data_IF_253787240538
#
_entry.id   IF_253787240538
#
_cell.length_a   1.000
_cell.length_b   1.000
_cell.length_c   1.000
_cell.angle_alpha   90.00
_cell.angle_beta   90.00
_cell.angle_gamma   90.00
#
_symmetry.space_group_name_H-M   'P 1'
#
loop_
_entity.id
_entity.type
_entity.pdbx_description
1 polymer ?
#
# COMPACT_ATOMS: atom_id res chain seq x y z
N UNK A 1 13.07 -0.48 -49.05
CA UNK A 1 12.20 -1.24 -47.48
C UNK A 1 12.73 -0.72 -46.64
N UNK A 2 12.43 0.31 -45.82
CA UNK A 2 12.85 0.86 -44.49
C UNK A 2 12.07 0.36 -43.28
N UNK A 3 12.43 -0.19 -42.85
CA UNK A 3 11.95 -0.63 -41.29
C UNK A 3 12.70 0.59 -40.40
N UNK A 4 11.64 1.37 -39.88
CA UNK A 4 11.60 2.20 -38.50
C UNK A 4 11.77 1.17 -36.93
N UNK A 5 13.04 1.29 -37.05
CA UNK A 5 12.54 0.74 -34.96
C UNK A 5 12.40 1.59 -34.35
N UNK A 6 11.06 1.30 -33.78
CA UNK A 6 10.56 2.24 -32.50
C UNK A 6 11.61 2.15 -31.15
N UNK A 7 12.45 3.56 -31.22
CA UNK A 7 12.70 3.93 -29.92
C UNK A 7 11.80 3.39 -28.97
N UNK A 8 12.49 2.50 -27.65
CA UNK A 8 11.58 2.14 -26.70
C UNK A 8 12.29 3.68 -25.46
N UNK A 9 11.26 4.09 -24.87
CA UNK A 9 11.59 4.88 -23.94
C UNK A 9 12.67 4.38 -22.95
N UNK A 10 13.98 4.87 -23.03
CA UNK A 10 15.28 4.57 -21.75
C UNK A 10 14.50 5.54 -21.32
N UNK A 11 13.66 4.68 -19.89
CA UNK A 11 13.90 5.07 -18.34
C UNK A 11 15.09 5.79 -17.57
N UNK A 12 14.76 7.22 -17.67
CA UNK A 12 16.41 8.20 -16.98
C UNK A 12 17.09 7.30 -15.62
N UNK A 13 17.97 7.09 -15.78
CA UNK A 13 18.92 7.12 -14.88
C UNK A 13 18.64 7.19 -13.26
N UNK A 14 17.65 8.65 -12.98
CA UNK A 14 17.80 8.58 -11.73
C UNK A 14 16.42 8.11 -11.46
N UNK A 15 15.25 7.75 -11.83
CA UNK A 15 14.18 7.19 -11.66
C UNK A 15 14.33 5.70 -10.99
N UNK A 16 15.14 4.85 -11.66
CA UNK A 16 15.95 3.49 -11.14
C UNK A 16 16.38 3.55 -9.80
N UNK A 17 16.67 4.33 -9.85
CA UNK A 17 17.87 4.79 -8.42
C UNK A 17 16.92 5.26 -7.14
N UNK A 18 16.11 6.05 -7.38
CA UNK A 18 15.19 5.98 -6.26
C UNK A 18 14.38 5.55 -6.18
N UNK A 19 13.54 4.37 -6.95
CA UNK A 19 12.81 3.36 -6.29
C UNK A 19 13.43 2.29 -5.71
N UNK A 20 14.57 2.19 -6.02
CA UNK A 20 16.02 0.74 -4.98
C UNK A 20 15.31 1.93 -4.11
N UNK A 21 15.61 2.80 -3.51
CA UNK A 21 14.67 3.01 -2.10
C UNK A 21 13.82 2.22 -1.40
N UNK A 22 12.64 2.12 -1.94
CA UNK A 22 11.72 0.95 -1.84
C UNK A 22 11.87 -0.28 -0.60
N UNK A 23 13.23 -0.84 -1.30
CA UNK A 23 13.81 -1.96 -0.17
C UNK A 23 14.48 -1.53 0.94
N UNK A 24 14.88 -0.13 1.40
CA UNK A 24 15.60 0.10 2.41
C UNK A 24 14.77 0.58 3.63
N UNK A 25 14.82 1.14 4.39
CA UNK A 25 14.02 1.56 5.69
C UNK A 25 14.47 3.09 5.64
N UNK A 26 15.15 4.21 5.40
CA UNK A 26 15.30 5.14 4.88
C UNK A 26 13.62 5.99 5.03
N UNK A 27 13.13 6.91 5.73
CA UNK A 27 11.77 6.88 5.30
C UNK A 27 11.60 8.37 4.68
N UNK A 28 13.07 9.34 4.54
CA UNK A 28 12.91 10.21 3.72
C UNK A 28 13.28 10.13 2.05
N UNK A 29 13.74 9.01 1.77
CA UNK A 29 13.85 8.26 1.00
C UNK A 29 12.92 7.87 -0.22
N UNK A 30 12.07 6.79 0.74
CA UNK A 30 11.13 6.41 0.37
C UNK A 30 9.84 6.96 -0.04
N UNK A 31 10.11 8.22 0.82
CA UNK A 31 9.14 9.43 0.78
C UNK A 31 8.96 10.03 -0.83
N UNK A 32 10.53 10.28 -0.49
CA UNK A 32 10.62 10.96 -2.11
C UNK A 32 10.27 10.04 -3.66
N UNK A 33 10.41 9.18 -3.05
CA UNK A 33 10.46 7.71 -4.22
C UNK A 33 8.55 7.98 -4.49
N UNK A 34 8.06 7.83 -3.22
CA UNK A 34 6.79 7.70 -3.61
C UNK A 34 6.36 8.92 -4.27
N UNK A 35 6.54 10.42 -3.66
CA UNK A 35 5.73 11.63 -4.33
C UNK A 35 6.49 11.81 -5.42
N UNK A 36 7.83 11.52 -5.98
CA UNK A 36 7.98 12.23 -7.04
C UNK A 36 8.13 11.23 -8.01
N UNK A 37 8.63 9.95 -8.01
CA UNK A 37 8.83 8.98 -8.76
C UNK A 37 6.85 8.08 -8.89
N UNK A 38 6.64 8.10 -8.18
CA UNK A 38 5.31 7.64 -8.33
C UNK A 38 4.26 8.44 -8.01
N UNK A 39 4.20 9.78 -8.27
CA UNK A 39 3.44 10.66 -7.95
C UNK A 39 2.38 10.35 -6.87
N UNK A 40 2.80 9.44 -5.97
CA UNK A 40 1.56 9.20 -4.72
C UNK A 40 1.16 10.31 -3.74
N UNK A 41 0.37 10.50 -3.36
CA UNK A 41 0.37 11.69 -2.37
C UNK A 41 0.37 10.99 -1.31
N UNK A 42 1.33 11.23 -0.27
CA UNK A 42 1.49 10.91 1.21
C UNK A 42 1.08 11.98 2.28
N UNK A 43 1.61 11.76 3.31
CA UNK A 43 0.86 12.15 4.52
C UNK A 43 2.01 11.69 5.84
N UNK A 44 2.39 11.99 6.77
CA UNK A 44 3.20 11.32 7.95
C UNK A 44 2.09 10.50 9.03
N UNK A 45 2.02 9.58 9.18
CA UNK A 45 1.48 9.27 10.22
C UNK A 45 1.78 8.56 11.69
N UNK A 46 1.08 7.75 12.59
CA UNK A 46 1.78 7.73 14.16
C UNK A 46 3.20 6.67 13.54
N UNK A 47 4.09 7.09 14.73
CA UNK A 47 4.88 6.37 14.30
C UNK A 47 5.25 5.17 16.28
N UNK A 48 6.17 4.10 15.93
CA UNK A 48 6.53 3.37 16.90
C UNK A 48 7.35 3.55 17.95
N UNK A 49 7.49 3.62 18.93
CA UNK A 49 8.69 3.38 19.72
C UNK A 49 8.18 2.11 20.19
N UNK A 50 10.34 1.63 20.90
CA UNK A 50 10.19 -0.14 21.32
C UNK A 50 10.05 0.00 23.05
N UNK A 51 10.19 1.62 23.54
CA UNK A 51 9.64 1.67 25.37
C UNK A 51 8.31 1.74 25.05
N UNK A 52 7.36 2.84 24.34
CA UNK A 52 6.45 3.60 24.64
C UNK A 52 5.41 3.29 23.79
N UNK A 53 5.46 2.12 22.77
CA UNK A 53 4.37 1.68 21.59
C UNK A 53 4.21 2.88 20.60
N UNK A 54 2.41 2.85 20.56
CA UNK A 54 2.33 3.37 19.14
C UNK A 54 2.17 5.12 20.00
N UNK A 55 2.85 5.87 19.25
CA UNK A 55 2.74 7.29 19.54
C UNK A 55 1.29 7.86 19.27
N UNK A 56 0.08 7.10 19.21
CA UNK A 56 -1.03 7.78 19.46
C UNK A 56 -1.70 7.35 20.97
N UNK A 57 -0.95 6.78 21.31
CA UNK A 57 -1.29 6.72 23.17
C UNK A 57 -2.23 5.49 23.32
N UNK A 58 -2.93 4.66 22.23
CA UNK A 58 -3.78 3.61 22.09
C UNK A 58 -3.18 2.08 22.62
N UNK A 59 -3.51 1.79 23.87
CA UNK A 59 -3.11 0.62 24.22
C UNK A 59 -3.51 -0.40 23.39
N UNK A 60 -2.56 -1.58 23.29
CA UNK A 60 -2.86 -2.71 22.17
C UNK A 60 -3.25 -2.14 20.74
N UNK A 61 -2.41 -0.92 20.19
CA UNK A 61 -3.10 -0.02 19.23
C UNK A 61 -3.24 -0.88 17.92
N UNK A 62 -4.12 -0.99 17.20
CA UNK A 62 -4.23 -2.28 15.91
C UNK A 62 -3.47 -1.79 15.17
N UNK A 63 -2.54 -0.96 14.32
CA UNK A 63 -2.01 -0.89 13.52
C UNK A 63 -0.70 0.06 14.15
N UNK A 64 0.20 -0.10 15.15
CA UNK A 64 0.63 0.43 15.80
C UNK A 64 2.07 1.06 14.67
N UNK A 65 2.16 2.64 14.79
CA UNK A 65 3.27 3.22 13.98
C UNK A 65 2.58 2.81 12.31
N UNK A 66 1.61 2.41 11.99
CA UNK A 66 1.54 2.38 10.85
C UNK A 66 -0.05 2.66 10.26
N UNK A 67 -0.68 3.98 11.03
CA UNK A 67 -1.33 4.73 10.83
C UNK A 67 -2.10 6.21 10.66
N UNK A 68 -2.89 6.97 10.53
CA UNK A 68 -2.49 8.60 10.25
C UNK A 68 -2.01 9.36 11.51
N UNK A 69 -2.17 10.40 11.74
CA UNK A 69 -1.85 11.21 12.61
C UNK A 69 -3.25 11.90 13.05
N UNK A 70 -3.99 11.95 11.62
CA UNK A 70 -5.76 12.48 12.10
C UNK A 70 -6.28 11.94 10.41
N UNK A 71 -7.47 12.08 11.25
CA UNK A 71 -8.57 11.13 9.68
C UNK A 71 -9.90 12.60 9.70
N UNK A 72 -9.97 12.70 8.42
CA UNK A 72 -9.53 12.27 7.04
C UNK A 72 -8.26 12.52 6.70
N UNK A 73 -7.20 11.98 6.20
CA UNK A 73 -5.77 11.99 5.34
C UNK A 73 -5.68 13.01 4.37
N UNK A 74 -4.61 13.93 4.93
CA UNK A 74 -4.33 15.06 4.16
C UNK A 74 -2.80 15.06 3.79
N UNK A 75 -2.91 14.75 2.42
CA UNK A 75 -1.55 15.03 1.89
C UNK A 75 -0.66 16.06 2.20
N UNK A 76 0.83 16.19 2.19
CA UNK A 76 1.90 17.20 2.62
C UNK A 76 1.77 17.64 0.81
N UNK A 77 2.54 18.35 0.70
CA UNK A 77 3.33 19.21 0.14
C UNK A 77 5.08 18.69 0.15
N UNK A 78 5.43 18.33 -1.54
CA UNK A 78 6.91 17.95 -1.22
C UNK A 78 7.88 18.29 0.33
N UNK A 79 7.73 19.33 0.23
CA UNK A 79 8.59 20.40 1.42
C UNK A 79 8.02 19.87 2.72
N UNK A 80 6.76 20.29 2.81
CA UNK A 80 6.00 20.24 4.04
C UNK A 80 6.16 18.44 4.71
N UNK A 81 5.98 17.59 3.78
CA UNK A 81 6.59 16.19 4.04
C UNK A 81 8.35 15.97 4.44
N UNK A 82 9.03 16.97 3.71
CA UNK A 82 10.25 16.21 4.19
C UNK A 82 10.82 17.25 5.51
N UNK A 83 9.81 18.37 5.98
CA UNK A 83 9.99 18.62 6.96
C UNK A 83 9.52 18.00 8.50
N UNK A 84 8.20 17.53 8.40
CA UNK A 84 8.03 16.93 8.79
C UNK A 84 8.62 15.38 9.00
N UNK A 85 8.61 14.76 8.31
CA UNK A 85 10.07 13.48 8.60
C UNK A 85 11.17 14.50 9.67
N UNK A 86 11.18 15.37 9.31
CA UNK A 86 12.59 15.65 10.05
C UNK A 86 12.26 16.06 11.47
N UNK A 87 11.33 16.36 11.41
CA UNK A 87 10.69 16.78 12.68
C UNK A 87 10.03 15.29 13.79
N UNK A 88 9.95 14.42 12.40
CA UNK A 88 9.04 12.99 13.15
C UNK A 88 9.72 12.14 12.33
N UNK A 89 11.12 11.67 13.27
CA UNK A 89 11.96 10.52 12.52
C UNK A 89 11.48 9.22 12.86
N UNK A 90 10.79 8.04 12.08
CA UNK A 90 10.64 7.41 11.87
C UNK A 90 9.08 7.01 11.90
N UNK A 91 8.38 8.61 11.85
CA UNK A 91 6.94 8.42 11.21
C UNK A 91 6.66 7.59 10.02
N UNK A 92 5.30 6.63 10.52
CA UNK A 92 5.03 6.06 9.20
C UNK A 92 4.56 6.75 7.71
N UNK A 93 4.24 6.27 6.70
CA UNK A 93 4.27 6.88 5.50
C UNK A 93 3.10 6.70 5.17
N UNK A 94 1.78 7.53 4.98
CA UNK A 94 0.52 7.00 4.90
C UNK A 94 -0.08 7.79 3.48
N UNK A 95 -0.96 7.19 2.50
CA UNK A 95 -1.05 7.31 1.00
C UNK A 95 -2.79 7.34 1.00
N UNK A 96 -3.05 8.01 0.52
CA UNK A 96 -4.87 7.78 0.82
C UNK A 96 -5.07 7.30 -0.70
N UNK A 97 -5.60 5.89 -0.48
CA UNK A 97 -6.15 5.48 -1.95
C UNK A 97 -7.24 6.42 -3.30
N UNK A 98 -6.63 7.61 -3.51
CA UNK A 98 -7.16 8.09 -4.52
C UNK A 98 -5.97 8.05 -6.19
N UNK A 99 -4.92 7.45 -5.62
CA UNK A 99 -3.98 6.78 -6.89
C UNK A 99 -3.99 5.62 -7.34
N UNK A 100 -4.73 4.56 -6.39
CA UNK A 100 -4.86 2.99 -6.51
C UNK A 100 -5.63 3.15 -5.64
N UNK A 101 -6.21 1.25 -5.90
CA UNK A 101 -6.84 0.50 -4.65
C UNK A 101 -6.14 -0.04 -3.82
N UNK A 102 -6.16 -0.12 -2.40
CA UNK A 102 -5.76 -1.19 -2.19
C UNK A 102 -6.48 -2.46 -1.88
N UNK A 103 -5.96 -3.60 -2.02
CA UNK A 103 -6.93 -5.19 -1.94
C UNK A 103 -6.10 -5.73 -1.16
N UNK A 104 -6.77 -6.11 0.11
CA UNK A 104 -6.05 -7.29 1.44
C UNK A 104 -6.68 -8.21 1.03
N UNK A 105 -6.08 -9.31 1.39
CA UNK A 105 -6.50 -10.76 1.15
C UNK A 105 -5.57 -11.57 2.81
N UNK A 106 -5.58 -12.93 2.54
CA UNK A 106 -4.84 -13.63 3.64
C UNK A 106 -3.63 -14.04 3.23
N UNK A 107 -2.15 -13.60 3.86
CA UNK A 107 -1.32 -14.07 3.26
C UNK A 107 -1.43 -15.09 2.21
N UNK A 108 -1.56 -16.63 2.79
CA UNK A 108 -1.49 -17.75 1.90
C UNK A 108 -2.18 -17.52 0.27
N UNK A 109 -3.18 -16.58 0.87
CA UNK A 109 -3.78 -15.72 -0.83
C UNK A 109 -3.31 -15.55 -1.63
N UNK A 110 -2.74 -14.45 -0.93
CA UNK A 110 -1.25 -13.49 -1.36
C UNK A 110 -0.10 -13.89 -2.22
N UNK A 111 0.20 -15.18 -1.49
CA UNK A 111 0.89 -16.07 -2.24
C UNK A 111 0.79 -16.68 -3.28
N UNK A 112 -0.30 -17.79 -3.64
CA UNK A 112 -0.69 -18.45 -4.49
C UNK A 112 -1.63 -17.27 -5.85
N UNK A 113 -2.16 -15.96 -5.07
CA UNK A 113 -2.17 -14.73 -6.54
C UNK A 113 -1.61 -14.59 -7.30
N UNK A 114 0.06 -14.00 -6.03
CA UNK A 114 1.20 -14.07 -6.85
C UNK A 114 2.18 -14.63 -8.08
N UNK A 115 1.91 -15.85 -7.57
CA UNK A 115 2.18 -16.91 -8.60
C UNK A 115 1.13 -17.11 -9.97
N UNK A 116 -0.14 -17.32 -9.63
CA UNK A 116 -1.13 -17.26 -10.33
C UNK A 116 -1.25 -15.83 -11.48
N UNK A 117 -0.72 -14.33 -11.34
CA UNK A 117 -0.99 -13.91 -11.80
C UNK A 117 0.82 -13.62 -12.80
N UNK A 118 2.11 -13.93 -12.22
CA UNK A 118 2.90 -14.59 -12.87
C UNK A 118 2.84 -14.78 -13.87
N UNK A 119 2.09 -16.26 -13.81
CA UNK A 119 1.85 -17.03 -14.95
C UNK A 119 1.52 -16.26 -15.98
N UNK A 120 0.36 -15.26 -15.62
CA UNK A 120 -0.21 -14.94 -16.41
C UNK A 120 0.54 -13.72 -17.17
N UNK A 121 1.43 -13.26 -16.79
CA UNK A 121 2.69 -12.07 -17.37
C UNK A 121 1.58 -10.40 -16.45
N UNK A 122 1.11 -10.55 -15.58
CA UNK A 122 0.66 -9.30 -14.90
C UNK A 122 0.88 -8.96 -13.64
N UNK A 123 2.05 -7.69 -13.81
CA UNK A 123 2.64 -6.99 -12.86
C UNK A 123 1.78 -6.23 -11.85
N UNK A 124 1.77 -6.76 -10.30
CA UNK A 124 0.72 -6.10 -9.74
C UNK A 124 1.86 -5.57 -8.59
N UNK A 125 1.97 -4.71 -7.53
CA UNK A 125 2.48 -4.08 -6.78
C UNK A 125 1.99 -4.81 -5.67
N UNK A 126 2.75 -5.62 -4.17
CA UNK A 126 2.49 -6.34 -3.12
C UNK A 126 2.91 -5.79 -2.31
N UNK A 127 2.67 -5.48 -1.07
CA UNK A 127 3.23 -5.48 0.01
C UNK A 127 2.60 -6.33 0.91
N UNK A 128 3.33 -6.80 2.22
CA UNK A 128 2.88 -7.67 2.84
C UNK A 128 2.96 -6.67 4.42
N UNK A 129 1.91 -6.94 4.78
CA UNK A 129 1.54 -6.92 6.33
C UNK A 129 1.33 -7.50 7.42
N UNK A 130 2.57 -7.87 8.30
CA UNK A 130 2.94 -8.83 8.58
C UNK A 130 2.76 -10.01 8.17
N UNK A 131 3.38 -11.37 8.30
CA UNK A 131 3.16 -12.36 7.89
C UNK A 131 1.48 -13.13 7.62
N UNK A 132 0.93 -12.00 7.69
CA UNK A 132 -1.03 -12.67 7.96
C UNK A 132 -1.34 -11.97 6.57
N UNK A 133 -0.99 -10.54 5.95
CA UNK A 133 -2.01 -10.13 4.98
C UNK A 133 -1.33 -9.41 4.10
N UNK A 134 -1.67 -9.80 2.82
CA UNK A 134 -1.02 -9.33 1.10
C UNK A 134 -1.55 -8.25 1.04
N UNK A 135 -1.59 -7.31 0.93
CA UNK A 135 -2.09 -5.61 0.17
C UNK A 135 -1.58 -5.63 -1.48
N UNK A 136 -2.10 -5.99 -2.02
CA UNK A 136 -2.17 -5.37 -3.74
C UNK A 136 -2.72 -3.50 -3.88
N UNK A 137 -1.73 -3.53 -5.01
CA UNK A 137 -2.25 -2.01 -5.58
C UNK A 137 -3.00 -2.49 -7.02
N UNK A 138 -3.76 -1.78 -7.20
CA UNK A 138 -4.51 -1.56 -8.13
C UNK A 138 -5.33 -0.24 -8.97
N UNK A 139 -5.85 -0.26 -10.13
CA UNK A 139 -6.18 1.03 -10.98
C UNK A 139 -6.90 1.39 -9.83
N UNK A 140 -6.99 2.52 -9.24
CA UNK A 140 -7.84 3.19 -8.84
C UNK A 140 -9.77 3.31 -8.98
N UNK A 141 -10.06 3.23 -8.12
CA UNK A 141 -11.81 2.94 -8.04
C UNK A 141 -12.06 1.33 -9.17
N UNK A 142 -11.33 0.44 -9.04
CA UNK A 142 -10.91 -0.45 -10.06
C UNK A 142 -11.53 -2.13 -8.78
N UNK A 143 -10.84 -1.66 -7.65
CA UNK A 143 -11.14 -2.52 -6.31
C UNK A 143 -12.51 -2.97 -6.06
N UNK A 144 -13.72 -2.42 -6.20
CA UNK A 144 -14.54 -2.86 -5.52
C UNK A 144 -15.14 -4.32 -6.18
N UNK A 145 -14.75 -4.58 -7.60
CA UNK A 145 -14.63 -5.83 -7.99
C UNK A 145 -14.43 -6.62 -7.63
N UNK A 146 -13.46 -6.84 -6.16
CA UNK A 146 -12.99 -7.80 -5.92
C UNK A 146 -13.68 -8.05 -4.45
N UNK A 147 -14.29 -7.47 -4.24
CA UNK A 147 -15.05 -7.32 -2.70
C UNK A 147 -15.58 -8.09 -2.41
N UNK A 148 -15.88 -8.99 -1.28
CA UNK A 148 -16.04 -10.27 -0.86
C UNK A 148 -15.35 -10.80 0.69
N UNK A 149 -16.19 -12.12 0.93
CA UNK A 149 -15.16 -12.86 1.74
C UNK A 149 -14.03 -13.09 1.26
N UNK A 150 -13.11 -12.94 2.55
CA UNK A 150 -11.86 -12.88 2.44
C UNK A 150 -10.87 -12.04 1.96
N UNK A 151 -11.74 -11.12 1.04
CA UNK A 151 -11.17 -10.01 0.81
C UNK A 151 -11.43 -8.55 1.52
N UNK A 152 -10.70 -7.83 1.37
CA UNK A 152 -11.12 -6.07 1.81
C UNK A 152 -10.51 -4.87 0.65
N UNK A 153 -11.13 -4.18 0.38
CA UNK A 153 -11.01 -3.39 -0.39
C UNK A 153 -11.03 -2.11 0.05
N UNK A 154 -9.92 -0.96 0.24
CA UNK A 154 -9.44 0.10 0.08
C UNK A 154 -9.41 1.30 -1.02
N UNK A 155 -10.66 2.33 -0.91
CA UNK A 155 -10.73 2.90 -2.32
C UNK A 155 -11.23 4.30 -2.13
N UNK A 156 -10.87 5.60 -2.77
CA UNK A 156 -11.24 6.76 -2.85
C UNK A 156 -10.44 7.52 -1.27
N UNK A 157 -10.93 8.72 -1.54
CA UNK A 157 -10.27 10.02 -0.93
C UNK A 157 -10.45 9.50 0.65
N UNK A 158 -11.63 8.96 1.16
CA UNK A 158 -11.45 8.87 2.73
C UNK A 158 -10.86 7.72 3.02
N UNK A 159 -10.24 6.48 2.21
CA UNK A 159 -9.36 5.51 2.29
C UNK A 159 -8.39 5.68 2.33
N UNK A 160 -7.42 4.76 3.17
CA UNK A 160 -5.75 5.16 3.10
C UNK A 160 -5.09 3.85 3.49
N UNK A 161 -4.17 3.72 3.00
CA UNK A 161 -3.05 2.58 3.47
C UNK A 161 -1.52 3.30 3.90
N UNK A 162 -0.75 2.38 4.48
CA UNK A 162 0.18 2.57 5.10
C UNK A 162 0.95 2.43 4.05
N UNK A 163 2.31 2.54 3.91
CA UNK A 163 3.19 2.22 2.89
C UNK A 163 4.79 2.19 3.60
N UNK A 164 5.32 1.29 3.43
CA UNK A 164 7.06 0.72 3.59
C UNK A 164 7.50 1.96 3.46
N UNK A 165 8.82 2.34 4.54
CA UNK A 165 9.13 1.88 5.55
C UNK A 165 8.28 1.93 6.95
N UNK A 166 6.70 1.92 6.65
CA UNK A 166 6.10 2.15 8.11
C UNK A 166 5.98 0.53 8.54
N UNK A 167 5.53 0.87 10.15
CA UNK A 167 5.88 -0.83 10.40
C UNK A 167 5.34 -1.92 10.23
N UNK A 168 5.94 -2.53 10.16
CA UNK A 168 5.61 -3.96 9.49
C UNK A 168 4.99 -3.90 8.19
N UNK A 169 5.62 -3.47 7.64
CA UNK A 169 4.97 -3.15 5.52
C UNK A 169 6.25 -3.69 4.80
N UNK A 170 6.40 -4.38 4.05
CA UNK A 170 7.25 -4.69 3.22
C UNK A 170 6.96 -4.36 1.98
N UNK A 171 7.68 -4.01 0.71
CA UNK A 171 7.63 -4.65 -0.38
C UNK A 171 7.94 -6.12 -0.75
N UNK A 172 7.13 -6.69 -1.10
CA UNK A 172 7.15 -8.45 -1.94
C UNK A 172 7.26 -7.84 -3.62
N UNK A 173 6.17 -7.05 -4.22
CA UNK A 173 6.51 -7.13 -5.69
C UNK A 173 6.71 -5.21 -5.46
N UNK A 174 7.65 -4.48 -5.73
CA UNK A 174 7.94 -3.20 -5.77
C UNK A 174 6.29 -2.51 -6.89
N UNK A 175 6.42 -1.20 -6.78
CA UNK A 175 6.24 -0.35 -7.97
C UNK A 175 6.88 0.16 -8.94
N UNK A 176 6.64 0.12 -10.22
CA UNK A 176 7.10 0.60 -10.85
C UNK A 176 6.67 2.12 -11.53
N UNK A 177 7.24 2.77 -12.08
CA UNK A 177 6.99 4.10 -12.47
C UNK A 177 6.36 4.61 -13.95
N UNK A 178 6.62 3.37 -14.48
CA UNK A 178 6.10 3.51 -16.16
C UNK A 178 5.03 1.97 -16.40
N UNK A 179 4.80 1.79 -15.57
CA UNK A 179 3.38 0.45 -16.12
C UNK A 179 2.16 1.13 -14.61
N UNK A 180 1.51 1.06 -15.76
CA UNK A 180 -0.26 1.21 -14.74
C UNK A 180 -0.60 0.55 -14.16
N UNK A 181 -1.00 0.23 -13.08
CA UNK A 181 -1.40 -0.95 -12.14
C UNK A 181 -2.50 -1.85 -13.14
N UNK A 182 -2.87 -2.82 -12.26
CA UNK A 182 -3.92 -3.60 -13.33
C UNK A 182 -5.16 -3.20 -12.89
N UNK A 183 -6.04 -3.45 -13.35
CA UNK A 183 -7.19 -3.28 -12.96
C UNK A 183 -7.71 -4.42 -12.52
N UNK A 184 -9.11 -4.60 -11.93
CA UNK A 184 -9.12 -5.49 -10.81
C UNK A 184 -9.92 -6.57 -11.41
N UNK A 185 -10.44 -6.50 -12.91
CA UNK A 185 -11.11 -7.52 -13.82
C UNK A 185 -9.87 -8.57 -13.90
N UNK A 186 -8.51 -8.05 -13.62
CA UNK A 186 -7.19 -8.66 -14.09
C UNK A 186 -7.39 -9.96 -13.41
N UNK A 187 -7.70 -9.54 -11.81
CA UNK A 187 -7.21 -10.34 -10.36
C UNK A 187 -8.21 -11.55 -10.42
N UNK A 188 -9.75 -10.94 -11.13
CA UNK A 188 -10.83 -11.49 -10.65
C UNK A 188 -10.82 -13.38 -10.18
N UNK A 189 -10.34 -14.22 -11.54
CA UNK A 189 -10.12 -15.70 -11.77
C UNK A 189 -8.93 -15.58 -10.55
N UNK A 190 -8.03 -15.49 -10.93
CA UNK A 190 -6.81 -15.91 -9.86
C UNK A 190 -7.01 -15.78 -8.55
N UNK A 191 -7.60 -14.15 -7.98
CA UNK A 191 -8.06 -14.40 -6.63
C UNK A 191 -9.14 -15.52 -6.13
N UNK A 192 -10.44 -15.84 -7.22
CA UNK A 192 -11.10 -16.97 -6.75
C UNK A 192 -10.74 -18.29 -6.57
N UNK A 193 -9.65 -18.57 -7.04
CA UNK A 193 -9.01 -19.72 -7.06
C UNK A 193 -7.69 -19.82 -5.91
N UNK A 194 -7.43 -18.39 -5.81
CA UNK A 194 -6.54 -18.66 -4.66
C UNK A 194 -6.84 -18.21 -3.17
N UNK A 195 -8.52 -18.32 -3.32
CA UNK A 195 -8.89 -18.56 -2.24
C UNK A 195 -9.89 -19.26 -1.90
N UNK A 196 -9.93 -20.40 -2.72
CA UNK A 196 -10.75 -21.64 -2.69
C UNK A 196 -9.57 -22.93 -1.57
N UNK A 197 -8.47 -22.25 -1.83
CA UNK A 197 -7.57 -23.54 -1.21
C UNK A 197 -7.45 -22.88 0.64
N UNK A 198 -7.84 -22.32 0.93
CA UNK A 198 -7.29 -21.81 2.42
C UNK A 198 -8.71 -21.61 3.08
N UNK A 199 -8.35 -22.39 4.53
CA UNK A 199 -9.35 -22.29 5.50
C UNK A 199 -9.78 -21.01 5.52
N UNK A 200 -11.20 -20.41 6.40
CA UNK A 200 -11.82 -19.13 6.38
C UNK A 200 -11.19 -18.36 7.35
N UNK A 201 -10.16 -18.10 7.83
CA UNK A 201 -9.97 -17.50 9.09
C UNK A 201 -10.21 -16.24 8.36
N UNK A 202 -10.81 -15.27 9.50
CA UNK A 202 -11.55 -13.47 9.67
C UNK A 202 -10.63 -12.47 8.89
N UNK A 203 -10.85 -12.22 7.71
CA UNK A 203 -9.12 -10.92 7.76
C UNK A 203 -9.85 -9.70 8.33
N UNK A 204 -9.53 -9.74 9.45
CA UNK A 204 -10.18 -8.19 10.46
C UNK A 204 -8.65 -7.52 10.11
N UNK A 205 -9.14 -6.29 9.19
CA UNK A 205 -8.43 -5.27 9.45
C UNK A 205 -8.66 -4.54 10.99
N UNK A 206 -7.08 -4.51 11.66
CA UNK A 206 -6.53 -3.53 12.84
C UNK A 206 -7.78 -1.84 13.06
N UNK A 207 -7.51 -1.71 11.32
CA UNK A 207 -8.23 -0.47 11.81
C UNK A 207 -9.53 0.01 11.34
N UNK A 208 -10.40 -0.62 11.09
CA UNK A 208 -11.86 -1.11 10.40
C UNK A 208 -12.71 -0.88 11.98
N UNK A 209 -12.48 -0.05 13.03
CA UNK A 209 -12.86 -0.06 13.78
C UNK A 209 -14.00 1.36 13.70
N UNK A 210 -13.96 2.48 13.04
CA UNK A 210 -14.39 3.31 12.80
C UNK A 210 -15.91 3.84 12.62
N UNK A 211 -16.49 2.51 13.13
CA UNK A 211 -18.26 2.79 13.31
C UNK A 211 -18.61 1.93 14.14
N UNK A 212 -18.55 2.69 15.40
CA UNK A 212 -19.75 2.24 17.09
C UNK A 212 -20.57 3.54 16.60
N UNK A 213 -21.71 3.40 16.36
CA UNK A 213 -22.34 4.43 16.62
C UNK A 213 -22.51 5.08 18.37
N UNK A 214 -22.43 6.25 18.56
CA UNK A 214 -22.31 6.88 19.69
C UNK A 214 -23.31 6.32 20.57
N UNK A 215 -23.05 6.11 21.66
CA UNK A 215 -23.95 5.44 22.69
C UNK A 215 -25.57 6.63 22.66
N UNK A 216 -26.71 6.25 22.26
CA UNK A 216 -27.82 6.58 22.90
C UNK A 216 -27.90 7.19 24.12
N UNK A 217 -28.07 8.05 24.47
CA UNK A 217 -28.20 8.95 25.20
C UNK A 217 -29.99 9.06 25.61
#
# INVERSE_FOLDING_TARGET
>A
MQVTHHDGALTSPGDTTSLHALHGRDTRDCALAYTQVLGWPIAVGHRYNRSAGCTCGTVNCPAPGAHPLTEPVVPLTAGELAEEIEARPGAGLIAPCVRFDAVSVPYPAGMALTVALEQQGVYVPCLQRDHGVAVFLLAPGSGRHLAGQGVSVRSGATAWTALPPSRNLRWDTLPTAHQALPEATELLTPLRGALRGIPGDDVTHPGDQSRKPPPQL
#
